data_IF_643188153655
#
_entry.id   IF_643188153655
#
_cell.length_a   1.000
_cell.length_b   1.000
_cell.length_c   1.000
_cell.angle_alpha   90.00
_cell.angle_beta   90.00
_cell.angle_gamma   90.00
#
_symmetry.space_group_name_H-M   'P 1'
#
loop_
_entity.id
_entity.type
_entity.pdbx_description
1 polymer ?
#
# COMPACT_ATOMS: atom_id res chain seq x y z
N UNK A 1 1.22 1.20 -32.23
CA UNK A 1 -0.06 1.09 -32.04
C UNK A 1 0.00 1.69 -30.83
N UNK A 2 -1.31 2.50 -30.20
CA UNK A 2 -1.64 3.32 -29.39
C UNK A 2 -2.03 1.91 -27.85
N UNK A 3 -1.32 2.13 -26.91
CA UNK A 3 -1.83 1.10 -25.56
C UNK A 3 -3.03 1.25 -25.46
N UNK A 4 -4.00 2.24 -25.60
CA UNK A 4 -4.98 2.03 -25.55
C UNK A 4 -6.38 1.02 -26.43
N UNK A 5 -5.71 1.28 -27.63
CA UNK A 5 -6.02 0.14 -28.51
C UNK A 5 -6.01 -0.85 -28.07
N UNK A 6 -4.74 -1.45 -27.91
CA UNK A 6 -4.48 -2.52 -27.58
C UNK A 6 -5.24 -3.04 -26.29
N UNK A 7 -5.37 -2.26 -25.11
CA UNK A 7 -6.34 -2.20 -23.97
C UNK A 7 -7.28 -2.51 -24.22
N UNK A 8 -8.19 -1.77 -25.21
CA UNK A 8 -9.47 -2.24 -26.06
C UNK A 8 -9.77 -3.41 -26.44
N UNK A 9 -8.89 -4.10 -27.42
CA UNK A 9 -9.19 -4.67 -28.34
C UNK A 9 -8.27 -5.83 -28.48
N UNK A 10 -7.08 -6.05 -27.58
CA UNK A 10 -6.04 -7.40 -27.29
C UNK A 10 -6.65 -7.91 -26.29
N UNK A 11 -6.52 -9.45 -26.44
CA UNK A 11 -6.49 -10.33 -25.00
C UNK A 11 -5.21 -10.04 -24.36
N UNK A 12 -5.48 -10.03 -22.86
CA UNK A 12 -4.48 -9.28 -21.92
C UNK A 12 -2.80 -9.84 -21.83
N UNK A 13 -2.36 -11.08 -22.54
CA UNK A 13 -1.16 -11.28 -22.88
C UNK A 13 -0.65 -10.69 -23.60
N UNK A 14 -1.01 -10.44 -24.89
CA UNK A 14 -0.72 -9.48 -25.69
C UNK A 14 -0.65 -8.09 -25.71
N UNK A 15 -1.45 -7.38 -24.59
CA UNK A 15 -1.31 -6.01 -24.22
C UNK A 15 -0.31 -6.11 -22.92
N UNK A 16 -0.02 -7.31 -21.91
CA UNK A 16 1.27 -6.94 -21.53
C UNK A 16 2.18 -6.89 -21.80
N UNK A 17 2.38 -8.24 -23.50
CA UNK A 17 3.61 -7.09 -24.09
C UNK A 17 3.84 -6.86 -24.61
N UNK A 18 2.74 -5.86 -25.03
CA UNK A 18 3.41 -4.72 -25.19
C UNK A 18 3.48 -3.41 -24.09
N UNK A 19 2.80 -3.70 -23.05
CA UNK A 19 3.13 -2.63 -22.00
C UNK A 19 4.83 -2.93 -21.59
N UNK A 20 5.37 -4.04 -21.52
CA UNK A 20 6.49 -4.70 -21.09
C UNK A 20 7.76 -4.38 -22.28
N UNK A 21 7.11 -4.12 -23.74
CA UNK A 21 7.72 -3.80 -24.58
C UNK A 21 8.11 -1.39 -24.20
N UNK A 22 6.87 -1.35 -23.87
CA UNK A 22 7.16 0.18 -23.82
C UNK A 22 7.94 0.23 -22.71
N UNK A 23 7.92 -0.17 -21.21
CA UNK A 23 8.75 -0.25 -20.50
C UNK A 23 10.60 -0.40 -20.75
N UNK A 24 10.53 -1.24 -21.53
CA UNK A 24 12.20 -1.59 -22.00
C UNK A 24 12.60 -0.07 -22.88
N UNK A 25 11.56 0.80 -23.82
CA UNK A 25 12.15 1.68 -24.64
C UNK A 25 11.90 2.79 -23.85
N UNK A 26 11.00 3.32 -22.44
CA UNK A 26 11.23 4.32 -21.84
C UNK A 26 12.50 4.01 -20.89
N UNK A 27 12.81 2.63 -20.45
CA UNK A 27 13.98 2.33 -19.49
C UNK A 27 15.29 3.22 -20.25
N UNK A 28 15.64 2.56 -21.83
CA UNK A 28 16.21 3.29 -22.83
C UNK A 28 16.67 4.16 -23.14
N UNK A 29 15.36 5.38 -23.17
CA UNK A 29 15.29 6.50 -23.06
C UNK A 29 15.76 7.15 -21.90
N UNK A 30 15.46 7.12 -20.87
CA UNK A 30 15.48 7.83 -19.56
C UNK A 30 17.08 7.04 -19.05
N UNK A 31 17.97 6.05 -19.95
CA UNK A 31 19.30 5.64 -19.39
C UNK A 31 20.17 7.00 -20.81
N UNK A 32 19.72 7.08 -21.77
CA UNK A 32 20.29 8.09 -22.34
C UNK A 32 20.14 9.46 -22.09
N UNK A 33 19.82 9.89 -20.70
CA UNK A 33 19.33 11.41 -20.53
C UNK A 33 20.77 11.54 -19.63
N UNK A 34 21.71 12.66 -19.87
CA UNK A 34 23.11 13.06 -19.74
C UNK A 34 22.11 13.37 -17.61
N UNK A 35 22.96 12.42 -16.87
CA UNK A 35 22.75 12.73 -15.52
C UNK A 35 24.13 12.93 -15.26
N UNK A 36 24.04 14.14 -13.68
CA UNK A 36 24.92 14.29 -13.11
C UNK A 36 24.83 13.50 -11.51
N UNK A 37 25.73 12.86 -10.94
CA UNK A 37 25.11 11.87 -10.06
C UNK A 37 25.49 12.46 -9.01
N UNK A 38 25.16 13.17 -8.19
CA UNK A 38 25.72 13.78 -6.88
C UNK A 38 24.78 13.20 -6.12
N UNK A 39 25.38 13.06 -4.41
CA UNK A 39 24.72 12.82 -3.68
C UNK A 39 23.58 13.60 -2.99
N UNK A 40 22.35 13.56 -2.86
CA UNK A 40 21.19 14.56 -2.10
C UNK A 40 20.70 13.87 -1.02
N UNK A 41 20.18 14.45 -0.63
CA UNK A 41 18.94 14.51 0.95
C UNK A 41 18.10 13.67 0.22
N UNK A 42 17.94 12.04 1.16
CA UNK A 42 16.51 11.49 0.30
C UNK A 42 15.87 11.61 1.36
N UNK A 43 14.69 12.40 0.35
CA UNK A 43 13.34 12.99 1.73
C UNK A 43 12.14 11.70 1.18
N UNK A 44 11.73 11.33 2.23
CA UNK A 44 10.29 10.56 1.89
C UNK A 44 8.77 11.54 2.09
N UNK A 45 7.92 11.16 1.17
CA UNK A 45 6.84 12.27 1.38
C UNK A 45 5.50 11.41 1.66
N UNK A 46 5.20 11.27 2.81
CA UNK A 46 3.75 9.68 3.44
C UNK A 46 2.74 11.34 3.85
N UNK A 47 1.80 10.07 3.48
CA UNK A 47 0.22 10.94 4.37
C UNK A 47 -0.70 10.45 3.12
N UNK A 48 -2.16 11.53 3.13
CA UNK A 48 -3.05 11.08 2.78
C UNK A 48 -2.68 11.14 1.34
N UNK A 49 -3.57 9.93 0.61
CA UNK A 49 -3.71 9.71 -0.84
C UNK A 49 -3.70 10.41 -1.94
N UNK A 50 -4.58 11.45 -1.71
CA UNK A 50 -5.11 12.56 -2.84
C UNK A 50 -3.65 13.36 -2.64
N UNK A 51 -3.64 14.43 -1.09
CA UNK A 51 -2.70 15.32 -1.07
C UNK A 51 -1.43 15.38 -1.40
N UNK A 52 -0.96 13.99 -1.56
CA UNK A 52 0.63 13.37 -1.63
C UNK A 52 0.93 13.43 -3.31
N UNK A 53 -0.31 12.69 -4.02
CA UNK A 53 -0.34 12.43 -5.38
C UNK A 53 -0.76 13.58 -6.43
N UNK A 54 -1.58 14.53 -6.06
CA UNK A 54 -1.86 16.02 -6.31
C UNK A 54 -1.50 17.10 -6.66
N UNK A 55 -0.17 17.91 -7.54
CA UNK A 55 0.60 18.80 -7.42
C UNK A 55 -0.40 19.94 -7.12
N UNK A 56 -0.85 20.12 -7.44
CA UNK A 56 -1.78 21.58 -6.61
C UNK A 56 -1.93 21.46 -5.26
N UNK A 57 -2.45 20.24 -5.03
CA UNK A 57 -3.19 19.98 -3.58
C UNK A 57 -2.53 20.14 -2.57
N UNK A 58 -0.84 19.97 -2.79
CA UNK A 58 0.03 19.86 -2.02
C UNK A 58 1.74 21.46 -2.15
N UNK A 59 0.71 22.14 -3.30
CA UNK A 59 1.21 23.53 -3.36
C UNK A 59 2.85 22.89 -4.06
N UNK A 60 3.39 21.58 -5.04
CA UNK A 60 4.25 21.49 -5.77
C UNK A 60 4.71 21.16 -4.73
N UNK A 61 4.85 20.56 -3.44
CA UNK A 61 5.73 20.03 -2.53
C UNK A 61 7.14 19.34 -2.75
N UNK A 62 6.85 18.13 -4.06
CA UNK A 62 7.86 17.46 -4.44
C UNK A 62 8.87 18.46 -4.91
N UNK A 63 8.86 19.56 -6.15
CA UNK A 63 9.57 20.34 -6.55
C UNK A 63 10.16 21.51 -5.76
N UNK A 64 9.54 21.75 -4.66
CA UNK A 64 9.93 22.66 -3.89
C UNK A 64 11.38 21.83 -3.10
N UNK A 65 10.65 20.81 -2.41
CA UNK A 65 12.11 19.85 -1.70
C UNK A 65 13.53 20.39 -2.97
N UNK A 66 12.86 19.34 -4.09
CA UNK A 66 13.80 18.79 -5.50
C UNK A 66 14.89 20.58 -5.65
N UNK A 67 14.22 21.95 -5.93
CA UNK A 67 14.23 23.53 -5.62
C UNK A 67 15.52 23.22 -4.50
N UNK A 68 15.12 22.54 -3.27
CA UNK A 68 16.21 23.00 -1.93
C UNK A 68 17.29 21.87 -2.63
N UNK A 69 17.72 21.34 -3.58
CA UNK A 69 18.35 20.21 -3.14
C UNK A 69 18.15 18.88 -3.09
N UNK A 70 17.25 18.96 -2.15
CA UNK A 70 16.65 17.21 -2.30
C UNK A 70 16.21 16.28 -3.05
N UNK A 71 16.30 14.84 -2.64
CA UNK A 71 15.74 13.92 -3.59
C UNK A 71 14.32 13.60 -3.27
N UNK A 72 13.47 13.37 -3.84
CA UNK A 72 11.72 12.96 -3.32
C UNK A 72 11.52 11.32 -3.82
N UNK A 73 10.90 10.80 -2.84
CA UNK A 73 10.59 9.53 -3.25
C UNK A 73 8.90 9.76 -2.26
N UNK A 74 7.97 8.98 -3.10
CA UNK A 74 6.43 9.10 -2.70
C UNK A 74 5.91 7.32 -2.66
N UNK A 75 5.31 6.84 -1.72
CA UNK A 75 4.84 5.67 -1.87
C UNK A 75 3.82 5.27 -2.91
N UNK A 76 3.86 4.25 -3.40
CA UNK A 76 2.91 4.05 -5.21
C UNK A 76 1.77 3.98 -4.84
N UNK A 77 0.66 4.39 -5.85
CA UNK A 77 -0.69 4.42 -5.77
C UNK A 77 -1.29 3.00 -5.18
N UNK A 78 -0.02 1.95 -5.54
CA UNK A 78 -0.27 0.59 -5.75
C UNK A 78 -0.55 -0.12 -4.26
N UNK A 79 0.11 0.98 -3.45
CA UNK A 79 0.49 0.50 -1.50
C UNK A 79 -0.90 0.32 -1.39
N UNK A 80 -1.89 1.09 -1.45
CA UNK A 80 -3.50 1.23 -1.24
C UNK A 80 -4.29 0.19 -1.63
N UNK A 81 -4.50 -0.41 -2.71
CA UNK A 81 -4.81 -1.87 -3.21
C UNK A 81 -4.19 -2.80 -2.43
N UNK A 82 -3.22 -3.02 -2.01
CA UNK A 82 -2.48 -4.24 -1.58
C UNK A 82 -2.99 -4.14 0.39
N UNK A 83 -2.89 -3.04 0.17
CA UNK A 83 -3.53 -2.64 1.92
C UNK A 83 -4.79 -3.26 2.33
N UNK A 84 -5.96 -2.69 0.53
CA UNK A 84 -7.63 -3.48 1.40
C UNK A 84 -7.07 -4.98 0.48
N UNK A 85 -6.83 -5.11 -0.31
CA UNK A 85 -6.36 -6.49 -0.29
C UNK A 85 -5.80 -7.40 0.83
N UNK A 86 -4.92 -6.96 1.55
CA UNK A 86 -4.87 -7.86 2.59
C UNK A 86 -5.58 -7.72 3.73
N UNK A 87 -5.86 -6.98 4.19
CA UNK A 87 -6.89 -6.61 4.99
C UNK A 87 -8.67 -7.31 4.78
N UNK A 88 -8.94 -7.18 3.82
CA UNK A 88 -9.69 -8.22 2.79
C UNK A 88 -9.39 -10.07 3.32
N UNK A 89 -8.39 -9.85 3.52
CA UNK A 89 -7.83 -11.48 3.19
C UNK A 89 -8.15 -12.03 4.58
N UNK A 90 -7.74 -11.00 5.63
CA UNK A 90 -7.44 -10.65 7.23
C UNK A 90 -9.21 -11.38 7.50
N UNK A 91 -10.13 -10.50 7.07
CA UNK A 91 -11.56 -10.50 7.57
C UNK A 91 -11.71 -12.11 6.89
N UNK A 92 -11.49 -12.32 5.95
CA UNK A 92 -12.17 -13.43 5.48
C UNK A 92 -11.75 -14.83 6.48
N UNK A 93 -10.69 -14.68 6.41
CA UNK A 93 -10.11 -15.91 7.14
C UNK A 93 -10.78 -15.71 8.71
N UNK A 94 -10.93 -14.51 9.25
CA UNK A 94 -11.39 -14.20 10.79
C UNK A 94 -12.93 -14.82 10.39
N UNK A 95 -13.56 -14.62 9.93
CA UNK A 95 -15.16 -15.10 9.31
C UNK A 95 -14.99 -16.38 9.43
N UNK A 96 -14.13 -16.71 8.73
CA UNK A 96 -14.21 -18.36 8.42
C UNK A 96 -14.36 -19.68 9.28
N UNK A 97 -12.95 -18.71 10.18
CA UNK A 97 -12.42 -19.14 11.63
C UNK A 97 -13.73 -19.28 12.71
N UNK A 98 -14.70 -17.92 12.51
CA UNK A 98 -16.01 -18.01 13.49
C UNK A 98 -16.90 -18.74 13.04
N UNK A 99 -17.10 -19.04 11.36
CA UNK A 99 -17.82 -20.01 10.96
C UNK A 99 -17.38 -21.53 11.43
N UNK A 100 -15.99 -21.95 11.33
CA UNK A 100 -15.72 -23.47 11.41
C UNK A 100 -15.63 -23.46 13.30
N UNK A 101 -15.93 -22.09 13.94
CA UNK A 101 -16.04 -22.53 15.49
C UNK A 101 -17.06 -22.97 16.17
N UNK A 102 -18.37 -22.27 14.82
CA UNK A 102 -19.66 -22.45 15.63
C UNK A 102 -20.17 -24.10 14.49
N UNK A 103 -19.39 -24.13 13.85
CA UNK A 103 -20.05 -25.49 13.48
C UNK A 103 -19.26 -26.59 13.98
N UNK A 104 -18.27 -26.62 15.17
CA UNK A 104 -17.28 -27.86 16.20
C UNK A 104 -18.64 -27.39 16.99
N UNK A 105 -18.45 -26.12 17.53
CA UNK A 105 -19.74 -25.93 18.77
C UNK A 105 -20.71 -26.22 18.56
N UNK A 106 -21.19 -26.03 17.54
CA UNK A 106 -22.55 -26.98 16.78
C UNK A 106 -22.61 -28.75 17.31
N UNK A 107 -21.39 -29.52 16.83
CA UNK A 107 -21.17 -30.18 17.16
C UNK A 107 -20.93 -30.83 18.00
N UNK A 108 -20.24 -30.05 18.97
CA UNK A 108 -19.75 -30.38 20.11
C UNK A 108 -20.79 -30.18 21.96
N UNK A 109 -22.13 -30.23 21.53
CA UNK A 109 -22.61 -30.05 22.34
C UNK A 109 -23.12 -31.04 22.21
N UNK A 110 -22.92 -32.08 22.89
CA UNK A 110 -23.25 -33.46 23.05
C UNK A 110 -22.46 -34.25 24.02
N UNK A 111 -22.40 -33.64 25.34
CA UNK A 111 -22.29 -34.13 26.61
C UNK A 111 -22.98 -33.21 27.82
N UNK A 112 -24.36 -34.23 27.75
CA UNK A 112 -25.11 -33.50 28.47
C UNK A 112 -26.18 -32.04 29.15
N UNK A 113 -27.20 -31.70 27.76
CA UNK A 113 -28.41 -31.99 28.41
C UNK A 113 -29.57 -31.28 27.61
N UNK A 114 -30.70 -32.07 27.40
CA UNK A 114 -31.65 -31.63 26.37
C UNK A 114 -32.35 -30.18 26.58
N UNK A 115 -32.44 -29.49 25.13
CA UNK A 115 -33.56 -28.67 24.86
C UNK A 115 -32.94 -27.46 23.98
N UNK A 116 -32.71 -27.83 23.32
CA UNK A 116 -33.05 -26.49 21.86
C UNK A 116 -32.37 -27.25 20.68
N UNK A 117 -33.54 -27.81 19.52
CA UNK A 117 -33.28 -28.30 18.36
C UNK A 117 -32.72 -27.27 17.65
N UNK A 118 -31.43 -26.88 17.42
CA UNK A 118 -30.49 -26.05 16.08
C UNK A 118 -30.98 -26.94 14.79
N UNK A 119 -32.04 -25.69 14.14
CA UNK A 119 -32.55 -26.22 12.79
C UNK A 119 -31.81 -27.14 11.69
N UNK A 120 -31.81 -27.95 10.98
CA UNK A 120 -31.30 -28.55 9.74
C UNK A 120 -30.93 -27.41 8.55
N UNK A 121 -31.81 -26.49 8.83
CA UNK A 121 -31.71 -25.25 7.92
C UNK A 121 -30.47 -24.30 8.17
N UNK A 122 -30.45 -24.09 9.55
CA UNK A 122 -29.40 -23.17 9.97
C UNK A 122 -27.88 -24.02 9.67
N UNK A 123 -27.86 -25.14 9.80
CA UNK A 123 -26.45 -26.11 8.90
C UNK A 123 -26.47 -26.31 7.76
N UNK A 124 -27.79 -26.31 7.26
CA UNK A 124 -27.99 -26.47 5.99
C UNK A 124 -26.79 -24.67 5.09
N UNK A 125 -27.27 -23.78 5.98
CA UNK A 125 -26.95 -22.55 5.25
C UNK A 125 -25.60 -22.08 5.38
N UNK A 126 -24.70 -22.61 7.22
CA UNK A 126 -23.82 -23.01 7.30
C UNK A 126 -22.71 -23.43 6.54
N UNK A 127 -23.18 -24.50 6.10
CA UNK A 127 -22.22 -25.54 5.25
C UNK A 127 -22.33 -25.07 3.71
N UNK A 128 -22.82 -24.41 3.37
CA UNK A 128 -23.27 -23.59 2.25
C UNK A 128 -22.16 -22.58 1.91
N UNK A 129 -22.25 -21.62 3.17
CA UNK A 129 -21.44 -20.45 3.08
C UNK A 129 -19.63 -20.75 3.30
N UNK A 130 -19.03 -21.99 3.99
CA UNK A 130 -18.25 -23.04 4.27
C UNK A 130 -17.67 -23.26 2.32
N UNK A 131 -18.39 -23.76 1.79
CA UNK A 131 -18.12 -24.11 0.46
C UNK A 131 -18.03 -23.34 -0.58
N UNK A 132 -18.89 -22.16 -0.55
CA UNK A 132 -18.28 -21.06 -0.95
C UNK A 132 -17.42 -20.33 -0.65
N UNK A 133 -16.91 -20.47 0.85
CA UNK A 133 -15.54 -19.64 0.55
C UNK A 133 -14.60 -20.87 0.28
N UNK A 134 -14.39 -21.75 0.19
CA UNK A 134 -13.78 -22.88 -0.24
C UNK A 134 -13.14 -23.03 -1.80
N UNK A 135 -14.55 -22.22 -2.87
CA UNK A 135 -14.30 -21.80 -4.04
C UNK A 135 -13.44 -20.43 -3.90
N UNK A 136 -13.98 -19.46 -3.57
CA UNK A 136 -13.57 -18.25 -3.36
C UNK A 136 -12.01 -18.31 -3.12
N UNK A 137 -11.57 -19.06 -2.28
CA UNK A 137 -10.32 -19.23 -1.28
C UNK A 137 -9.13 -19.97 -2.87
N UNK A 138 -9.80 -21.10 -3.98
CA UNK A 138 -8.87 -21.65 -4.69
C UNK A 138 -9.10 -20.75 -5.85
N UNK A 139 -10.03 -20.03 -6.03
CA UNK A 139 -10.04 -19.11 -7.29
C UNK A 139 -9.11 -17.62 -7.36
N UNK A 140 -9.09 -17.46 -5.80
CA UNK A 140 -8.20 -16.23 -5.74
C UNK A 140 -6.99 -17.00 -5.45
N UNK A 141 -6.34 -17.95 -5.00
CA UNK A 141 -5.06 -18.51 -5.03
C UNK A 141 -4.70 -18.64 -6.79
N UNK A 142 -5.48 -18.94 -7.35
CA UNK A 142 -5.07 -19.00 -9.26
C UNK A 142 -5.14 -17.48 -9.38
N UNK A 143 -6.13 -16.52 -9.09
CA UNK A 143 -6.05 -15.39 -9.68
C UNK A 143 -4.63 -14.39 -8.78
N UNK A 144 -4.29 -14.57 -7.55
CA UNK A 144 -3.15 -13.87 -7.15
C UNK A 144 -1.96 -14.18 -7.79
N UNK A 145 -1.72 -15.91 -8.45
CA UNK A 145 -0.96 -16.10 -8.83
C UNK A 145 -0.50 -16.02 -10.15
N UNK A 146 -1.55 -15.61 -10.98
CA UNK A 146 -1.41 -14.57 -12.48
C UNK A 146 -1.32 -13.44 -12.17
N UNK A 147 -2.03 -12.66 -11.17
CA UNK A 147 -1.06 -11.22 -10.66
C UNK A 147 0.45 -11.02 -10.62
N UNK A 148 0.84 -12.09 -9.79
CA UNK A 148 2.33 -11.65 -9.49
C UNK A 148 3.08 -12.28 -10.97
N UNK A 149 2.54 -13.30 -11.48
CA UNK A 149 3.15 -13.38 -13.12
C UNK A 149 3.48 -12.06 -13.99
N UNK A 150 2.21 -11.45 -14.06
CA UNK A 150 1.60 -10.09 -14.58
C UNK A 150 2.82 -8.94 -13.93
N UNK A 151 2.91 -9.02 -12.54
CA UNK A 151 3.44 -8.01 -12.25
C UNK A 151 5.25 -8.29 -12.91
N UNK A 152 5.86 -9.31 -12.19
CA UNK A 152 7.27 -9.88 -12.37
C UNK A 152 7.28 -9.96 -14.29
N UNK A 153 6.55 -9.64 -15.32
CA UNK A 153 6.67 -9.68 -16.60
C UNK A 153 6.63 -8.16 -16.82
N UNK A 154 6.13 -6.87 -16.17
CA UNK A 154 6.37 -5.70 -15.91
C UNK A 154 7.33 -5.06 -15.22
N UNK A 155 7.91 -5.83 -14.33
CA UNK A 155 8.81 -5.56 -13.44
C UNK A 155 10.43 -5.56 -14.13
N UNK A 156 10.35 -6.93 -14.58
CA UNK A 156 11.93 -7.60 -15.33
C UNK A 156 12.44 -6.33 -16.44
N UNK A 157 11.47 -5.78 -17.24
CA UNK A 157 12.20 -4.57 -17.93
C UNK A 157 13.32 -3.64 -16.94
N UNK A 158 12.56 -3.45 -16.01
CA UNK A 158 13.19 -1.81 -15.34
C UNK A 158 13.87 -2.53 -13.40
N UNK A 159 14.53 -4.06 -14.05
CA UNK A 159 15.15 -4.23 -13.13
C UNK A 159 16.21 -3.99 -12.68
N UNK A 160 16.85 -3.38 -11.61
CA UNK A 160 18.60 -2.47 -11.63
C UNK A 160 18.27 -1.11 -12.17
N UNK A 161 17.02 -0.31 -13.06
CA UNK A 161 17.17 1.14 -13.17
C UNK A 161 16.74 1.63 -11.96
N UNK A 162 15.79 1.23 -11.22
CA UNK A 162 14.53 1.96 -9.91
C UNK A 162 15.43 2.06 -8.93
N UNK A 163 15.89 3.11 -8.09
CA UNK A 163 16.15 3.26 -6.82
C UNK A 163 15.39 2.35 -5.54
N UNK A 164 14.43 1.73 -5.78
CA UNK A 164 13.76 0.54 -4.92
C UNK A 164 13.16 -0.03 -6.21
N UNK A 165 14.18 -0.91 -6.39
CA UNK A 165 14.46 -2.48 -7.10
C UNK A 165 12.94 -3.12 -6.82
N UNK A 166 12.30 -3.44 -5.61
CA UNK A 166 10.86 -4.26 -5.14
C UNK A 166 10.81 -2.78 -4.25
N UNK A 167 8.82 -2.64 -4.45
CA UNK A 167 8.06 -2.17 -3.63
C UNK A 167 8.16 -2.97 -2.08
N UNK A 168 8.38 -2.04 -0.83
CA UNK A 168 7.93 -2.89 0.03
C UNK A 168 6.63 -3.77 0.31
N UNK A 169 6.74 -5.01 0.98
CA UNK A 169 5.60 -5.99 0.89
C UNK A 169 4.95 -5.16 1.62
N UNK A 170 3.38 -5.26 1.39
CA UNK A 170 2.69 -4.93 2.86
C UNK A 170 2.82 -5.51 4.07
N UNK A 171 2.91 -6.70 4.01
CA UNK A 171 2.90 -7.23 5.59
C UNK A 171 4.56 -6.48 6.31
N UNK A 172 5.03 -6.05 5.33
CA UNK A 172 6.58 -5.77 6.34
C UNK A 172 6.14 -4.37 6.46
N UNK A 173 5.11 -3.55 5.69
CA UNK A 173 5.05 -1.93 6.02
C UNK A 173 3.77 -2.51 7.20
N UNK A 174 3.20 -3.61 7.23
CA UNK A 174 2.53 -3.60 8.58
C UNK A 174 3.41 -3.75 10.48
N UNK A 175 4.27 -4.79 9.56
CA UNK A 175 5.16 -5.06 10.86
C UNK A 175 6.10 -3.62 11.51
N UNK A 176 6.67 -2.79 10.36
CA UNK A 176 7.06 -1.54 10.61
C UNK A 176 6.11 -0.59 11.07
N UNK A 177 4.74 -0.68 11.23
CA UNK A 177 3.93 0.08 11.97
C UNK A 177 3.82 -0.15 13.09
N UNK A 178 3.35 -1.64 13.43
CA UNK A 178 2.74 -1.99 14.74
C UNK A 178 3.71 -1.49 16.30
N UNK A 179 5.00 -1.50 16.12
CA UNK A 179 5.62 -0.80 17.16
C UNK A 179 4.65 1.15 17.40
N UNK A 180 3.96 1.44 16.93
CA UNK A 180 3.40 2.62 16.84
C UNK A 180 1.90 2.87 16.89
N UNK A 181 1.45 1.99 15.83
CA UNK A 181 -0.21 1.98 15.47
C UNK A 181 -0.58 0.47 15.36
N UNK A 182 -1.78 0.05 15.32
CA UNK A 182 -2.49 -0.71 15.31
C UNK A 182 -1.99 -0.86 13.33
N UNK A 183 -1.37 -2.20 13.09
CA UNK A 183 -1.04 -2.62 11.95
C UNK A 183 -1.71 -2.05 10.16
N UNK A 184 -2.93 -2.49 10.51
CA UNK A 184 -3.93 -2.29 9.98
C UNK A 184 -4.87 -0.98 9.68
N UNK A 185 -4.22 -0.25 10.75
CA UNK A 185 -5.04 1.08 10.64
C UNK A 185 -4.94 2.30 9.50
N UNK A 186 -5.61 2.01 8.58
CA UNK A 186 -5.70 2.47 7.12
C UNK A 186 -4.46 3.31 6.26
N UNK A 187 -4.64 4.18 6.28
CA UNK A 187 -3.25 5.36 5.77
C UNK A 187 -2.55 5.81 7.18
N UNK A 188 -2.85 6.00 8.20
CA UNK A 188 -2.32 6.30 9.08
C UNK A 188 -0.99 5.26 9.45
N UNK A 189 -1.37 3.68 8.93
CA UNK A 189 -0.36 2.66 9.24
C UNK A 189 0.45 2.92 8.35
N UNK A 190 0.41 2.44 7.03
CA UNK A 190 0.79 2.41 5.98
C UNK A 190 1.64 3.90 6.00
N UNK A 191 1.26 5.11 6.21
CA UNK A 191 2.32 5.89 6.19
C UNK A 191 3.61 6.07 7.59
N UNK A 192 2.87 5.12 8.63
CA UNK A 192 3.92 5.17 9.24
C UNK A 192 5.30 3.94 9.47
N UNK A 193 4.76 3.05 8.98
CA UNK A 193 5.21 1.70 8.19
C UNK A 193 5.94 1.84 7.06
N UNK A 194 5.82 2.51 6.28
CA UNK A 194 6.47 3.38 5.03
C UNK A 194 7.91 3.82 5.23
N UNK A 195 7.29 5.21 6.25
CA UNK A 195 8.41 6.13 6.88
C UNK A 195 9.62 4.99 7.61
N UNK A 196 9.14 3.99 8.52
CA UNK A 196 9.99 3.33 9.23
C UNK A 196 10.81 2.78 8.25
N UNK A 197 10.11 1.83 6.91
CA UNK A 197 10.70 1.67 6.12
C UNK A 197 12.00 2.27 5.44
N UNK A 198 11.53 3.37 4.95
CA UNK A 198 12.18 4.46 4.22
C UNK A 198 13.68 4.64 5.34
N UNK A 199 13.27 5.34 6.27
CA UNK A 199 14.20 5.38 7.76
C UNK A 199 15.85 4.50 7.61
N UNK A 200 15.23 3.26 7.40
CA UNK A 200 15.75 1.45 7.62
C UNK A 200 16.83 1.48 6.25
N UNK A 201 15.73 2.28 5.24
CA UNK A 201 16.84 2.19 3.68
C UNK A 201 17.53 3.41 3.44
N UNK A 202 18.05 4.40 4.41
CA UNK A 202 18.82 5.22 4.31
C UNK A 202 18.11 6.91 3.67
N UNK A 203 16.87 7.36 4.00
CA UNK A 203 16.22 8.31 4.02
C UNK A 203 16.81 9.26 4.98
N UNK A 204 17.14 10.56 4.54
CA UNK A 204 17.20 11.83 5.31
C UNK A 204 16.70 12.60 6.03
N UNK A 205 15.47 12.38 5.41
CA UNK A 205 14.06 13.34 5.95
C UNK A 205 13.06 12.70 5.67
N UNK A 206 11.66 13.10 6.47
CA UNK A 206 10.30 12.54 6.44
C UNK A 206 9.43 13.96 6.71
N UNK A 207 9.01 13.76 5.45
CA UNK A 207 7.58 14.87 5.38
C UNK A 207 6.50 13.91 5.50
N UNK A 208 5.76 14.26 6.02
CA UNK A 208 3.78 13.89 6.31
C UNK A 208 3.08 15.27 6.54
N UNK A 209 2.28 14.79 4.55
CA UNK A 209 1.36 15.90 4.31
C UNK A 209 -0.12 15.00 4.50
N UNK A 210 -0.64 16.23 4.52
CA UNK A 210 -2.37 15.83 5.35
C UNK A 210 -3.13 17.34 5.06
N UNK A 211 -4.37 16.87 5.00
CA UNK A 211 -5.30 17.42 4.59
C UNK A 211 -5.76 18.15 5.81
N UNK A 212 -6.10 19.23 6.17
CA UNK A 212 -6.10 20.48 7.07
C UNK A 212 -7.45 19.11 8.34
N UNK A 213 -7.06 18.65 9.09
CA UNK A 213 -8.49 18.48 9.70
C UNK A 213 -8.49 16.43 9.86
N UNK A 214 -7.41 16.29 8.96
CA UNK A 214 -7.41 14.65 8.21
C UNK A 214 -7.30 13.51 9.62
N UNK A 215 -7.96 13.17 10.15
CA UNK A 215 -7.58 12.38 11.28
C UNK A 215 -6.61 11.29 11.22
N UNK A 216 -6.12 10.29 9.85
CA UNK A 216 -5.20 9.90 10.57
C UNK A 216 -4.00 10.82 10.03
N UNK A 217 -3.96 11.51 9.35
CA UNK A 217 -2.37 12.44 9.30
C UNK A 217 -2.64 12.97 10.67
N UNK A 218 -2.96 13.49 11.40
CA UNK A 218 -3.02 13.57 12.65
C UNK A 218 -2.91 12.59 13.61
N UNK A 219 -3.06 11.71 13.35
CA UNK A 219 -2.39 10.54 14.35
C UNK A 219 -0.70 9.77 13.95
N UNK A 220 -0.60 10.37 12.72
CA UNK A 220 0.56 10.58 11.71
C UNK A 220 1.38 11.40 12.46
N UNK A 221 1.15 12.67 12.61
CA UNK A 221 1.51 13.92 13.08
C UNK A 221 1.72 13.71 14.68
N UNK A 222 0.99 12.95 15.13
CA UNK A 222 1.20 12.76 16.92
C UNK A 222 2.36 11.46 17.61
N UNK A 223 2.35 10.56 16.18
CA UNK A 223 3.34 9.25 16.16
C UNK A 223 4.81 9.94 15.95
N UNK A 224 4.70 10.87 15.02
CA UNK A 224 6.07 10.99 13.84
C UNK A 224 7.10 11.94 14.97
N UNK A 225 6.24 12.80 16.61
CA UNK A 225 8.14 13.02 17.44
C UNK A 225 8.33 11.68 18.23
N UNK A 226 7.51 10.36 18.37
CA UNK A 226 8.68 9.25 18.95
C UNK A 226 9.70 8.77 17.73
N UNK A 227 9.11 9.02 16.79
CA UNK A 227 9.67 8.13 15.56
C UNK A 227 11.11 9.06 15.06
N UNK A 228 10.84 10.49 15.34
CA UNK A 228 11.80 11.34 15.47
C UNK A 228 12.76 11.11 16.31
N UNK A 229 12.26 10.99 17.43
CA UNK A 229 13.28 10.62 18.99
C UNK A 229 14.29 9.62 18.79
N UNK A 230 13.92 8.87 18.38
CA UNK A 230 13.84 7.05 18.29
C UNK A 230 14.96 7.05 16.88
N UNK A 231 14.64 7.48 15.91
CA UNK A 231 16.00 6.98 15.15
C UNK A 231 16.58 8.39 14.39
N UNK A 232 16.10 9.60 15.29
CA UNK A 232 17.14 11.02 15.30
C UNK A 232 17.08 11.39 13.74
N UNK A 233 15.86 11.40 13.27
CA UNK A 233 15.83 12.06 11.56
C UNK A 233 15.00 13.07 11.37
N UNK A 234 15.20 14.11 10.58
CA UNK A 234 14.39 15.55 10.74
C UNK A 234 12.94 14.73 10.12
N UNK A 235 11.58 15.32 10.63
CA UNK A 235 10.61 15.29 10.69
C UNK A 235 9.48 16.31 10.53
N UNK A 236 9.07 16.35 9.47
CA UNK A 236 8.19 17.80 8.57
C UNK A 236 6.70 17.30 8.92
N UNK A 237 5.77 18.17 9.54
CA UNK A 237 4.48 17.82 9.32
C UNK A 237 4.00 19.36 8.35
N UNK A 238 3.35 18.79 7.38
CA UNK A 238 2.59 20.20 6.83
C UNK A 238 0.93 19.45 6.04
N UNK A 239 0.08 20.72 6.92
CA UNK A 239 -1.22 20.62 6.49
C UNK A 239 -1.99 21.42 5.42
N UNK A 240 -2.10 20.57 4.38
CA UNK A 240 -2.73 21.55 3.10
C UNK A 240 -4.28 21.75 3.70
N UNK A 241 -4.79 23.08 3.00
CA UNK A 241 -6.07 23.04 3.07
C UNK A 241 -6.60 23.62 1.32
N UNK A 242 -5.99 22.79 0.41
CA UNK A 242 -6.36 24.01 -1.23
C UNK A 242 -5.85 24.74 -1.33
N UNK A 243 -5.77 25.75 -0.57
CA UNK A 243 -5.23 27.14 -0.25
C UNK A 243 -3.83 26.86 -0.70
N UNK A 244 -2.76 28.04 -1.64
CA UNK A 244 -1.30 28.29 -1.55
C UNK A 244 -1.56 29.39 -0.21
N UNK A 245 -0.15 28.26 0.36
CA UNK A 245 0.22 29.15 1.58
C UNK A 245 1.56 29.21 1.41
N UNK A 246 2.00 30.66 1.80
CA UNK A 246 3.37 31.84 1.75
C UNK A 246 4.09 31.02 2.67
N UNK A 247 3.93 30.24 3.79
CA UNK A 247 4.95 30.12 4.87
C UNK A 247 5.59 28.20 4.70
N UNK A 248 5.10 27.82 3.50
CA UNK A 248 5.37 26.18 2.92
C UNK A 248 7.02 26.81 2.67
N UNK A 249 7.45 27.55 1.75
CA UNK A 249 8.70 27.30 1.58
C UNK A 249 9.76 28.00 2.45
N UNK A 250 9.23 28.40 3.69
CA UNK A 250 10.53 28.86 4.86
C UNK A 250 10.45 27.91 5.89
N UNK A 251 9.09 26.96 6.20
CA UNK A 251 9.74 25.78 6.42
C UNK A 251 10.68 24.55 6.08
#
# INVERSE_FOLDING_TARGET
EDICQSVENDPMYRTLDRMASILRDARRDFENIPINKTDKPLVGIVGEIFVRNHPYSNNEIIKRVEAQGGEVEIPSFGEWPYHTTATRKIDIITKQTDIYYKIIKSFSINGNKRGNSIGCRELAELTGDFVRGIGFYSLNRIINKLLENCHHKLEKPLKGFLREDKEAGIYDIWDNAEPYIIKWFGEAALSIGKSVYWIKNGADGIINVLPFTCIPGNIVNAISKRIREEYKIPWLNLAFDGLEQGTTETR
#
